data_IF_263340309722
#
_entry.id   IF_263340309722
#
_cell.length_a   1.000
_cell.length_b   1.000
_cell.length_c   1.000
_cell.angle_alpha   90.00
_cell.angle_beta   90.00
_cell.angle_gamma   90.00
#
_symmetry.space_group_name_H-M   'P 1'
#
loop_
_entity.id
_entity.type
_entity.pdbx_description
1 polymer ?
#
# COMPACT_ATOMS: atom_id res chain seq x y z
N UNK A 1 2.17 28.62 -9.74
CA UNK A 1 2.68 28.69 -8.58
C UNK A 1 2.57 27.23 -7.59
N UNK A 2 4.10 26.77 -7.60
CA UNK A 2 4.48 25.27 -6.90
C UNK A 2 3.68 25.78 -4.88
N UNK A 3 2.50 24.37 -4.70
CA UNK A 3 2.84 24.70 -3.16
C UNK A 3 3.86 24.26 -2.42
N UNK A 4 4.17 24.78 -1.42
CA UNK A 4 5.71 24.71 -0.54
C UNK A 4 5.49 22.93 -0.15
N UNK A 5 6.51 22.12 -0.74
CA UNK A 5 6.77 20.62 0.22
C UNK A 5 6.57 20.33 1.26
N UNK A 6 5.51 19.85 1.31
CA UNK A 6 5.17 18.39 2.38
C UNK A 6 6.59 17.63 2.81
N UNK A 7 7.43 18.15 4.06
CA UNK A 7 8.35 17.52 4.64
C UNK A 7 7.83 17.08 6.38
N UNK A 8 8.01 15.97 6.45
CA UNK A 8 8.00 15.59 8.02
C UNK A 8 8.83 16.12 8.59
N UNK A 9 7.90 16.28 10.08
CA UNK A 9 8.87 17.01 11.40
C UNK A 9 9.94 15.91 11.04
N UNK A 10 10.25 14.34 11.66
CA UNK A 10 11.12 13.66 11.70
C UNK A 10 11.92 13.18 11.25
N UNK A 11 11.72 13.63 9.90
CA UNK A 11 12.95 13.57 8.86
C UNK A 11 13.44 14.66 8.07
N UNK A 12 12.80 16.09 8.73
CA UNK A 12 13.35 17.60 8.23
C UNK A 12 15.07 17.35 8.47
N UNK A 13 15.39 17.39 8.90
CA UNK A 13 16.83 17.74 9.55
C UNK A 13 17.28 16.57 9.08
N UNK A 14 17.44 15.12 9.00
CA UNK A 14 18.01 14.10 7.98
C UNK A 14 18.35 14.83 6.50
N UNK A 15 16.93 15.03 5.63
CA UNK A 15 17.11 15.67 4.61
C UNK A 15 18.31 16.84 4.50
N UNK A 16 17.96 18.01 5.32
CA UNK A 16 18.55 18.72 5.18
C UNK A 16 20.17 18.63 5.63
N UNK A 17 20.74 17.35 6.34
CA UNK A 17 21.90 17.59 6.63
C UNK A 17 22.62 16.49 5.38
N UNK A 18 21.59 16.48 4.58
CA UNK A 18 22.47 15.30 3.46
C UNK A 18 21.85 16.30 2.17
N UNK A 19 21.51 17.39 2.08
CA UNK A 19 21.36 18.82 1.35
C UNK A 19 19.91 18.31 0.03
N UNK A 20 19.23 17.37 0.55
CA UNK A 20 18.20 16.97 0.16
C UNK A 20 16.76 17.19 0.53
N UNK A 21 16.64 18.42 1.10
CA UNK A 21 15.50 19.37 1.72
C UNK A 21 14.81 19.68 0.05
N UNK A 22 14.89 19.76 -0.91
CA UNK A 22 14.54 20.84 -1.96
C UNK A 22 13.80 19.72 -3.23
N UNK A 23 13.59 20.00 -4.02
CA UNK A 23 12.69 18.81 -5.07
C UNK A 23 14.07 18.59 -5.94
N UNK A 24 14.57 19.38 -6.67
CA UNK A 24 15.82 19.34 -7.73
C UNK A 24 16.91 18.63 -6.46
N UNK A 25 17.28 18.78 -5.76
CA UNK A 25 17.85 17.60 -4.70
C UNK A 25 17.34 16.45 -4.71
N UNK A 26 16.80 15.84 -4.56
CA UNK A 26 15.47 15.27 -4.79
C UNK A 26 14.96 14.04 -5.97
N UNK A 27 15.56 15.05 -7.16
CA UNK A 27 14.97 14.87 -8.27
C UNK A 27 15.92 14.08 -8.79
N UNK A 28 17.00 14.70 -8.61
CA UNK A 28 18.86 14.50 -8.95
C UNK A 28 19.54 13.77 -8.58
N UNK A 29 19.23 13.39 -7.37
CA UNK A 29 20.31 12.43 -6.44
C UNK A 29 20.49 11.22 -7.03
N UNK A 30 21.45 10.31 -6.97
CA UNK A 30 21.88 8.73 -7.15
C UNK A 30 20.96 8.13 -6.30
N UNK A 31 20.32 7.32 -6.57
CA UNK A 31 19.65 6.15 -6.01
C UNK A 31 19.39 4.85 -6.80
N UNK A 32 19.45 3.62 -6.01
CA UNK A 32 19.40 2.68 -5.87
C UNK A 32 18.09 2.29 -6.35
N UNK A 33 17.83 1.97 -7.83
CA UNK A 33 16.14 1.13 -8.66
C UNK A 33 16.30 0.02 -8.02
N UNK A 34 14.72 0.38 -7.38
CA UNK A 34 13.58 -0.81 -7.17
C UNK A 34 13.27 -1.81 -8.67
N UNK A 35 12.83 -1.22 -9.47
CA UNK A 35 12.48 -1.77 -10.54
C UNK A 35 13.02 -0.75 -11.78
N UNK A 36 12.51 -1.30 -12.78
CA UNK A 36 12.90 -0.65 -14.30
C UNK A 36 11.50 0.33 -14.24
N UNK A 37 11.58 1.94 -14.69
CA UNK A 37 10.80 2.82 -14.94
C UNK A 37 9.55 2.20 -15.44
N UNK A 38 7.96 2.37 -15.11
CA UNK A 38 6.98 2.15 -15.58
C UNK A 38 6.55 3.74 -16.69
N UNK A 39 6.72 3.14 -17.86
CA UNK A 39 6.69 4.24 -18.72
C UNK A 39 5.06 4.06 -19.23
N UNK A 40 4.29 4.97 -18.82
CA UNK A 40 2.98 4.52 -19.37
C UNK A 40 1.85 6.77 -19.53
N UNK A 41 1.09 6.34 -20.21
CA UNK A 41 0.31 7.82 -20.35
C UNK A 41 1.05 8.72 -20.52
N UNK A 42 1.76 9.25 -21.72
CA UNK A 42 2.77 9.73 -21.58
C UNK A 42 3.68 10.47 -20.83
N UNK A 43 4.27 9.83 -19.55
CA UNK A 43 4.80 9.69 -18.85
C UNK A 43 5.44 8.78 -18.40
N UNK A 44 6.37 9.04 -17.51
CA UNK A 44 6.86 7.93 -16.45
C UNK A 44 7.12 8.07 -15.05
N UNK A 45 7.50 6.40 -14.52
CA UNK A 45 7.11 6.67 -13.06
C UNK A 45 8.20 6.21 -12.38
N UNK A 46 9.27 5.98 -11.98
CA UNK A 46 10.29 5.33 -11.09
C UNK A 46 9.93 5.41 -10.07
N UNK A 47 10.56 4.16 -9.37
CA UNK A 47 11.14 4.03 -7.63
C UNK A 47 11.98 3.87 -7.28
N UNK A 48 12.83 4.31 -6.60
CA UNK A 48 14.27 4.08 -5.74
C UNK A 48 14.61 3.92 -4.10
N UNK A 49 15.33 2.84 -4.29
CA UNK A 49 15.86 2.97 -2.52
C UNK A 49 16.99 4.17 -2.37
N UNK A 50 16.41 4.93 -0.85
CA UNK A 50 17.36 5.93 -0.44
C UNK A 50 17.49 5.69 0.92
N UNK A 51 19.01 5.59 0.86
CA UNK A 51 19.66 5.08 2.68
C UNK A 51 20.08 6.60 2.80
N UNK A 52 19.78 7.36 3.80
CA UNK A 52 20.58 8.27 4.68
C UNK A 52 20.71 8.19 5.91
N UNK A 53 21.31 8.30 6.69
CA UNK A 53 22.24 8.31 7.76
C UNK A 53 21.35 9.68 8.95
N UNK A 54 20.69 9.41 10.06
CA UNK A 54 20.15 10.29 11.28
C UNK A 54 21.36 11.03 11.66
N UNK A 55 20.90 12.04 12.46
CA UNK A 55 21.51 13.20 13.39
C UNK A 55 22.66 11.88 14.04
N UNK A 56 22.33 10.64 14.67
CA UNK A 56 23.02 9.44 15.46
C UNK A 56 24.05 8.20 14.73
N UNK A 57 23.54 8.96 13.23
CA UNK A 57 24.48 7.87 12.27
C UNK A 57 23.76 6.59 11.89
N UNK A 58 22.31 6.68 12.28
CA UNK A 58 21.42 5.52 12.32
C UNK A 58 20.98 5.53 10.31
N UNK A 59 21.01 4.62 9.81
CA UNK A 59 20.68 4.22 9.04
C UNK A 59 19.11 4.72 8.23
N UNK A 60 18.48 5.47 8.04
CA UNK A 60 16.90 5.29 6.97
C UNK A 60 16.73 5.06 6.19
N UNK A 61 15.67 4.46 5.84
CA UNK A 61 16.11 4.12 4.60
C UNK A 61 14.48 4.37 4.03
N UNK A 62 14.52 5.09 2.71
CA UNK A 62 13.26 5.44 2.13
C UNK A 62 13.27 4.83 0.47
N UNK A 63 11.93 4.74 0.69
CA UNK A 63 11.00 4.65 -0.72
C UNK A 63 11.13 6.11 -1.66
N UNK A 64 12.18 6.31 -2.98
CA UNK A 64 11.93 7.67 -3.79
C UNK A 64 11.02 7.51 -4.83
N UNK A 65 9.88 7.84 -5.19
CA UNK A 65 9.33 7.76 -6.21
C UNK A 65 9.23 9.21 -7.01
N UNK A 66 9.38 9.18 -8.29
CA UNK A 66 9.70 10.32 -9.08
C UNK A 66 8.67 10.00 -10.40
N UNK A 67 8.02 11.23 -10.64
CA UNK A 67 7.27 11.17 -12.00
C UNK A 67 7.47 12.29 -13.05
N UNK A 68 7.38 12.51 -13.68
CA UNK A 68 6.93 13.24 -14.81
C UNK A 68 6.03 12.71 -15.86
N UNK A 69 4.74 13.45 -16.01
CA UNK A 69 3.64 13.23 -16.97
C UNK A 69 2.98 12.21 -16.73
N UNK A 70 2.88 11.41 -15.79
CA UNK A 70 2.32 10.70 -15.38
C UNK A 70 1.03 10.48 -14.75
N UNK A 71 0.29 11.07 -15.54
CA UNK A 71 -0.97 11.23 -14.94
C UNK A 71 -2.26 10.73 -14.62
N UNK A 72 -3.07 10.85 -13.79
CA UNK A 72 -4.33 9.81 -14.06
C UNK A 72 -5.49 11.15 -14.32
N UNK A 73 -6.52 10.95 -15.23
CA UNK A 73 -7.67 11.97 -15.18
C UNK A 73 -9.31 11.16 -14.53
N UNK A 74 -9.67 12.12 -14.07
CA UNK A 74 -10.57 11.89 -13.25
C UNK A 74 -12.20 12.99 -13.73
N UNK A 75 -13.16 13.07 -13.32
CA UNK A 75 -14.28 14.18 -13.26
C UNK A 75 -13.48 14.96 -12.33
N UNK A 76 -13.04 14.49 -11.53
CA UNK A 76 -12.89 15.90 -10.90
C UNK A 76 -11.52 16.76 -11.06
N UNK A 77 -10.74 15.59 -11.65
CA UNK A 77 -9.26 15.85 -12.30
C UNK A 77 -8.97 16.18 -13.89
N UNK A 78 -9.83 17.03 -14.45
CA UNK A 78 -10.28 16.12 -15.97
C UNK A 78 -8.39 16.84 -16.80
N UNK A 79 -7.59 17.82 -16.10
CA UNK A 79 -6.09 18.17 -16.85
C UNK A 79 -5.14 16.84 -15.97
N UNK A 80 -5.69 15.80 -15.33
CA UNK A 80 -4.73 14.90 -14.39
C UNK A 80 -4.24 15.18 -13.29
N UNK A 81 -3.98 14.30 -12.84
CA UNK A 81 -3.21 14.39 -11.18
C UNK A 81 -1.79 13.50 -11.18
N UNK A 82 -1.01 14.06 -10.33
CA UNK A 82 0.20 12.68 -10.56
C UNK A 82 -0.27 11.27 -9.68
N UNK A 83 -0.04 10.37 -10.20
CA UNK A 83 -0.18 8.74 -9.08
C UNK A 83 0.47 8.96 -8.08
N UNK A 84 1.50 9.61 -7.63
CA UNK A 84 2.35 9.75 -6.79
C UNK A 84 1.41 10.87 -5.69
N UNK A 85 0.54 12.06 -6.28
CA UNK A 85 -0.28 13.03 -5.51
C UNK A 85 -1.22 11.98 -4.82
N UNK A 86 -1.90 11.69 -5.35
CA UNK A 86 -3.40 10.63 -5.17
C UNK A 86 -2.17 9.59 -3.97
N UNK A 87 -1.36 8.47 -3.98
CA UNK A 87 -0.75 8.44 -3.28
C UNK A 87 -0.87 9.25 -1.77
N UNK A 88 0.34 10.08 -1.75
CA UNK A 88 -0.21 11.24 -0.69
C UNK A 88 -0.92 11.44 -0.28
N UNK A 89 -2.18 11.96 -0.77
CA UNK A 89 -3.44 12.40 0.06
C UNK A 89 -3.61 11.41 0.55
N UNK A 90 -3.95 10.09 -0.16
CA UNK A 90 -4.02 8.73 0.84
C UNK A 90 -3.74 8.55 1.79
N UNK A 91 -2.22 8.58 2.06
CA UNK A 91 -1.46 8.29 3.09
C UNK A 91 -2.01 9.21 4.03
N UNK A 92 -2.36 10.36 4.12
CA UNK A 92 -2.96 11.49 4.98
C UNK A 92 -4.33 10.65 5.32
N UNK A 93 -5.23 10.70 4.39
CA UNK A 93 -6.35 9.65 4.56
C UNK A 93 -6.42 8.71 5.75
N UNK A 94 -5.66 8.11 5.19
CA UNK A 94 -5.59 6.53 5.96
C UNK A 94 -4.56 6.92 7.60
N UNK A 95 -3.69 7.89 7.81
CA UNK A 95 -3.32 8.49 9.22
C UNK A 95 -4.43 9.12 10.02
N UNK A 96 -5.51 10.06 9.17
CA UNK A 96 -6.34 10.65 9.79
C UNK A 96 -7.72 9.14 10.54
N UNK A 97 -7.70 8.23 9.98
CA UNK A 97 -8.63 6.96 10.62
C UNK A 97 -8.01 6.02 11.26
N UNK A 98 -6.71 6.47 11.13
CA UNK A 98 -5.62 5.33 12.17
C UNK A 98 -5.31 3.77 11.44
N UNK A 99 -5.62 4.33 10.02
CA UNK A 99 -5.78 2.73 9.54
C UNK A 99 -3.95 2.58 9.30
N UNK A 100 -3.41 1.63 9.98
CA UNK A 100 -2.10 1.56 9.90
C UNK A 100 -1.53 1.42 8.20
N UNK A 101 -0.65 1.92 7.40
CA UNK A 101 -0.31 2.24 6.06
C UNK A 101 1.21 3.02 6.25
N UNK A 102 2.15 2.82 5.13
CA UNK A 102 3.70 3.35 4.92
C UNK A 102 3.14 5.03 5.38
N UNK A 103 4.01 5.17 5.81
CA UNK A 103 4.41 6.75 5.64
C UNK A 103 4.97 7.59 5.10
N UNK A 104 4.43 8.69 4.98
CA UNK A 104 4.86 9.90 3.82
C UNK A 104 5.75 10.69 4.90
N UNK A 105 7.09 10.95 3.88
CA UNK A 105 8.36 11.60 4.49
C UNK A 105 8.25 12.91 3.58
N UNK A 106 8.35 13.21 2.19
CA UNK A 106 8.50 14.19 1.46
C UNK A 106 7.12 14.04 0.33
N UNK A 107 6.75 15.05 -0.18
CA UNK A 107 5.73 15.09 -1.19
C UNK A 107 5.95 16.59 -1.75
N UNK A 108 6.00 17.06 -3.05
CA UNK A 108 6.34 18.11 -3.62
C UNK A 108 5.90 17.56 -5.27
N UNK A 109 4.55 18.57 -5.58
CA UNK A 109 4.46 18.92 -7.23
C UNK A 109 5.28 20.10 -8.13
N UNK A 110 5.82 19.97 -9.27
CA UNK A 110 5.99 20.97 -10.17
C UNK A 110 5.33 20.91 -11.29
N UNK A 111 5.51 22.17 -12.32
CA UNK A 111 5.14 22.02 -13.73
C UNK A 111 6.33 22.84 -13.62
N UNK A 112 7.39 22.33 -14.82
CA UNK A 112 8.48 22.94 -15.53
C UNK A 112 8.61 22.51 -17.31
N UNK A 113 8.75 23.07 -17.92
CA UNK A 113 8.76 23.00 -19.62
C UNK A 113 7.69 22.29 -19.77
N UNK A 114 6.27 22.45 -19.35
CA UNK A 114 5.15 22.14 -19.88
C UNK A 114 5.10 21.10 -18.70
N UNK A 115 5.97 20.10 -18.45
CA UNK A 115 5.63 18.97 -17.83
C UNK A 115 5.66 19.37 -16.02
N UNK A 116 4.71 17.93 -15.94
CA UNK A 116 4.02 17.78 -14.82
C UNK A 116 4.75 16.86 -13.96
N UNK A 117 6.08 17.34 -13.26
CA UNK A 117 6.93 15.93 -12.15
C UNK A 117 6.16 16.37 -10.56
N UNK A 118 6.32 15.07 -9.79
CA UNK A 118 6.08 15.01 -8.99
C UNK A 118 6.80 13.90 -8.16
N UNK A 119 7.46 14.32 -6.77
CA UNK A 119 8.24 13.38 -5.63
C UNK A 119 7.30 12.86 -4.74
N UNK A 120 7.52 11.70 -4.42
CA UNK A 120 7.00 10.95 -2.96
C UNK A 120 7.99 10.10 -2.43
N UNK A 121 8.38 10.38 -0.94
CA UNK A 121 9.43 9.93 -0.43
C UNK A 121 8.41 9.56 0.93
N UNK A 122 8.83 7.81 0.89
CA UNK A 122 8.11 7.17 2.05
C UNK A 122 8.93 6.38 2.64
N UNK A 123 8.70 6.26 4.23
CA UNK A 123 9.70 5.36 4.92
C UNK A 123 9.26 3.82 4.51
N UNK A 124 10.74 3.03 4.51
CA UNK A 124 10.46 2.17 4.23
C UNK A 124 10.08 1.14 5.94
N UNK A 125 9.55 0.06 5.53
CA UNK A 125 8.97 -0.42 6.41
C UNK A 125 9.80 -1.14 7.33
N UNK A 126 10.86 -0.98 7.96
CA UNK A 126 11.65 -1.87 8.59
C UNK A 126 11.19 -2.96 8.84
N UNK A 127 12.21 -4.44 8.96
CA UNK A 127 11.43 -5.64 9.58
C UNK A 127 10.31 -6.26 8.93
N UNK A 128 9.23 -5.54 8.47
CA UNK A 128 8.09 -6.16 7.71
C UNK A 128 8.66 -6.66 6.06
N UNK A 129 7.98 -7.50 6.10
CA UNK A 129 7.13 -8.50 4.91
C UNK A 129 5.99 -8.51 4.20
N UNK A 130 5.96 -8.51 2.50
CA UNK A 130 4.81 -8.50 1.93
C UNK A 130 4.44 -9.83 2.58
N UNK A 131 3.08 -10.05 2.36
CA UNK A 131 2.27 -11.21 2.62
C UNK A 131 2.58 -12.46 1.56
N UNK A 132 2.67 -12.00 0.16
CA UNK A 132 3.31 -13.20 -0.73
C UNK A 132 4.54 -13.66 -0.27
N UNK A 133 5.46 -12.64 0.41
CA UNK A 133 6.85 -13.45 0.96
C UNK A 133 6.84 -14.48 2.37
N UNK A 134 5.36 -14.08 3.07
CA UNK A 134 4.97 -15.24 4.16
C UNK A 134 4.80 -16.55 2.97
N UNK A 135 4.20 -15.86 2.01
CA UNK A 135 3.15 -17.50 1.25
C UNK A 135 4.33 -18.00 0.36
N UNK A 136 5.52 -17.77 0.27
CA UNK A 136 6.17 -18.43 -0.64
C UNK A 136 7.39 -19.63 0.27
N UNK A 137 6.91 -19.32 1.41
CA UNK A 137 7.56 -20.25 2.66
C UNK A 137 6.61 -20.56 3.85
N UNK A 138 5.31 -20.87 2.78
CA UNK A 138 3.96 -21.25 4.42
C UNK A 138 4.49 -22.60 4.65
N UNK A 139 4.95 -23.43 3.82
CA UNK A 139 4.84 -24.60 4.99
C UNK A 139 5.84 -24.44 5.81
N UNK A 140 6.72 -24.22 5.69
CA UNK A 140 8.00 -23.74 6.50
C UNK A 140 7.89 -23.12 8.08
N UNK A 141 6.52 -22.53 8.24
CA UNK A 141 5.95 -21.56 8.78
C UNK A 141 5.66 -22.60 9.54
N UNK A 142 5.44 -22.88 11.11
CA UNK A 142 4.97 -23.07 12.15
C UNK A 142 3.50 -22.41 12.20
N UNK A 143 2.41 -23.40 12.62
CA UNK A 143 0.52 -23.36 12.23
C UNK A 143 0.65 -22.38 13.46
N UNK A 144 0.82 -21.51 14.53
CA UNK A 144 0.59 -20.66 15.36
C UNK A 144 1.18 -19.43 14.45
N UNK A 145 2.10 -19.45 13.75
CA UNK A 145 2.87 -18.14 13.17
C UNK A 145 1.96 -18.15 11.91
N UNK A 146 1.29 -18.57 11.19
CA UNK A 146 0.55 -19.15 10.30
C UNK A 146 -0.73 -18.57 10.50
N UNK A 147 -1.59 -18.93 11.39
CA UNK A 147 -2.76 -18.12 12.30
C UNK A 147 -2.78 -17.13 12.20
N UNK A 148 -1.51 -16.86 13.06
CA UNK A 148 -1.45 -15.03 13.45
C UNK A 148 -1.62 -13.99 12.77
N UNK A 149 -0.71 -14.54 11.53
CA UNK A 149 0.07 -14.04 10.27
C UNK A 149 -1.96 -13.26 9.50
N UNK A 150 -2.18 -14.54 9.28
CA UNK A 150 -3.91 -14.54 8.68
C UNK A 150 -4.81 -14.09 9.39
N UNK A 151 -4.72 -13.72 10.47
CA UNK A 151 -5.47 -12.67 11.90
C UNK A 151 -5.43 -11.29 11.82
N UNK A 152 -4.23 -11.06 12.04
CA UNK A 152 -3.51 -9.79 12.00
C UNK A 152 -3.50 -9.58 10.37
N UNK A 153 -4.02 -9.61 9.40
CA UNK A 153 -3.90 -9.46 7.81
C UNK A 153 -5.31 -9.03 7.68
N UNK A 154 -6.31 -10.13 8.47
CA UNK A 154 -7.98 -9.91 8.30
C UNK A 154 -8.57 -8.92 9.23
N UNK A 155 -7.96 -8.64 10.18
CA UNK A 155 -8.48 -7.32 11.43
C UNK A 155 -7.63 -6.10 10.39
N UNK A 156 -6.81 -6.12 9.88
CA UNK A 156 -6.66 -4.60 8.80
C UNK A 156 -7.20 -4.50 7.86
N UNK A 157 -7.49 -5.48 7.14
CA UNK A 157 -8.63 -5.59 6.35
C UNK A 157 -10.17 -5.03 6.75
N UNK A 158 -10.30 -6.07 7.65
CA UNK A 158 -12.09 -5.54 8.43
C UNK A 158 -11.53 -3.91 8.71
N UNK A 159 -10.39 -3.34 9.46
CA UNK A 159 -10.36 -2.00 9.79
C UNK A 159 -10.83 -1.15 8.83
N UNK A 160 -9.84 -1.52 7.56
CA UNK A 160 -9.51 -1.04 6.44
C UNK A 160 -11.18 -0.31 5.92
N UNK A 161 -12.17 -1.49 5.59
CA UNK A 161 -13.25 -1.71 5.12
C UNK A 161 -14.22 -0.81 6.08
N UNK A 162 -14.35 -0.90 7.18
CA UNK A 162 -14.92 -0.50 8.20
C UNK A 162 -14.89 1.08 8.31
N UNK A 163 -14.27 1.44 8.02
CA UNK A 163 -13.65 3.16 8.43
C UNK A 163 -13.83 3.82 6.46
N UNK A 164 -15.03 3.18 5.85
CA UNK A 164 -15.59 3.00 4.64
C UNK A 164 -14.44 3.53 3.37
N UNK A 165 -13.43 2.50 3.57
CA UNK A 165 -11.97 3.18 2.98
C UNK A 165 -12.29 2.02 2.13
N UNK A 166 -11.82 1.84 0.41
CA UNK A 166 -11.16 0.47 -0.30
C UNK A 166 -10.09 0.20 -0.88
N UNK A 167 -8.81 -0.44 -0.93
CA UNK A 167 -8.06 -0.22 -1.34
C UNK A 167 -7.91 -0.09 -3.15
N UNK A 168 -8.62 -0.93 -3.35
CA UNK A 168 -9.41 -1.61 -4.88
C UNK A 168 -7.88 -1.76 -5.58
N UNK A 169 -6.90 -2.58 -5.09
CA UNK A 169 -5.76 -2.75 -5.20
C UNK A 169 -5.46 -4.15 -4.15
N UNK A 170 -5.93 -4.62 -3.67
CA UNK A 170 -5.50 -5.28 -2.02
C UNK A 170 -5.06 -6.55 -2.68
N UNK A 171 -3.81 -6.82 -3.01
CA UNK A 171 -2.96 -8.01 -3.26
C UNK A 171 -2.01 -8.54 -2.10
N UNK A 172 -1.78 -9.60 -1.73
CA UNK A 172 -0.97 -9.98 -1.03
C UNK A 172 0.32 -8.85 -0.75
N UNK A 173 1.34 -8.94 -1.87
CA UNK A 173 2.57 -7.92 -1.99
C UNK A 173 2.14 -6.31 -1.73
N UNK A 174 1.09 -6.22 -1.33
CA UNK A 174 0.59 -5.16 -0.50
C UNK A 174 0.07 -5.03 0.83
N UNK A 175 -0.02 -5.96 1.85
CA UNK A 175 -0.10 -5.92 3.12
C UNK A 175 1.14 -6.59 3.49
N UNK A 176 2.07 -5.29 4.31
CA UNK A 176 2.92 -6.07 5.33
C UNK A 176 2.86 -6.22 6.24
N UNK A 177 3.50 -7.46 6.21
CA UNK A 177 3.60 -8.49 8.33
C UNK A 177 4.65 -8.20 8.94
N UNK A 178 4.96 -7.98 10.10
CA UNK A 178 6.04 -8.09 11.14
C UNK A 178 5.34 -8.73 12.48
N UNK A 179 6.23 -10.42 12.51
CA UNK A 179 5.76 -10.55 13.54
C UNK A 179 6.73 -9.97 14.72
N UNK A 180 5.88 -9.47 15.73
CA UNK A 180 6.38 -8.84 17.29
C UNK A 180 6.16 -9.97 18.51
N UNK A 181 6.93 -9.31 19.56
CA UNK A 181 6.63 -10.38 20.83
C UNK A 181 5.02 -10.77 21.15
N UNK A 182 4.38 -9.87 20.62
CA UNK A 182 2.77 -9.59 21.24
C UNK A 182 1.91 -9.71 20.16
N UNK A 183 2.22 -9.94 19.21
CA UNK A 183 1.07 -9.96 18.15
C UNK A 183 1.94 -9.69 16.64
N UNK A 184 1.48 -9.49 15.73
CA UNK A 184 1.84 -9.07 14.31
C UNK A 184 1.29 -8.00 13.67
N UNK A 185 2.20 -7.23 13.91
CA UNK A 185 2.05 -5.86 13.35
C UNK A 185 1.66 -5.38 11.63
N UNK A 186 0.76 -5.30 11.24
CA UNK A 186 0.29 -5.19 9.49
C UNK A 186 0.03 -3.95 9.05
N UNK A 187 0.82 -3.24 7.79
CA UNK A 187 0.78 -1.98 7.33
C UNK A 187 0.58 -2.23 5.96
N UNK A 188 -0.25 -1.22 5.26
CA UNK A 188 -0.85 -1.25 3.87
C UNK A 188 0.28 -0.51 3.17
N UNK A 189 0.36 -0.68 1.70
CA UNK A 189 1.02 -0.20 0.66
C UNK A 189 0.40 -0.01 -0.42
N UNK A 190 1.14 0.55 -1.17
CA UNK A 190 -0.06 1.29 -2.61
C UNK A 190 -0.97 1.79 -2.45
N UNK A 191 -1.32 3.12 -2.32
CA UNK A 191 -2.65 3.47 -1.91
C UNK A 191 -2.46 4.56 -2.81
N UNK A 192 -2.52 4.39 -4.23
CA UNK A 192 -2.77 5.18 -5.41
C UNK A 192 -4.18 5.19 -6.37
N UNK A 193 -4.86 3.81 -5.88
CA UNK A 193 -6.19 3.75 -5.71
C UNK A 193 -6.72 3.60 -5.13
N UNK A 194 -6.50 4.01 -3.75
CA UNK A 194 -7.79 3.55 -2.80
C UNK A 194 -8.47 4.95 -2.73
N UNK A 195 -9.53 4.83 -2.29
CA UNK A 195 -10.84 5.52 -2.15
C UNK A 195 -11.94 5.32 -1.05
N UNK A 196 -12.24 6.82 -0.38
CA UNK A 196 -13.47 6.62 0.32
C UNK A 196 -14.37 5.77 -0.64
N UNK A 197 -15.42 5.30 0.06
CA UNK A 197 -16.40 4.74 -0.19
C UNK A 197 -17.68 4.50 0.79
N UNK A 198 -18.36 5.50 0.50
CA UNK A 198 -19.62 5.26 1.41
C UNK A 198 -20.63 3.50 1.46
N UNK A 199 -20.37 2.91 2.08
CA UNK A 199 -21.51 1.60 1.97
C UNK A 199 -21.44 0.99 0.74
N UNK A 200 -20.36 0.47 0.28
CA UNK A 200 -20.13 -0.67 -0.37
C UNK A 200 -19.60 -1.83 -0.39
N UNK A 201 -20.36 -2.98 0.26
CA UNK A 201 -20.16 -3.98 -0.04
C UNK A 201 -19.72 -4.42 -1.15
N UNK A 202 -20.09 -4.18 -2.21
CA UNK A 202 -19.02 -4.65 -3.95
C UNK A 202 -17.57 -4.13 -3.84
N UNK A 203 -17.56 -2.88 -3.10
CA UNK A 203 -15.97 -2.72 -2.87
C UNK A 203 -14.96 -3.31 -2.20
N UNK A 204 -15.69 -3.40 -1.36
CA UNK A 204 -15.21 -5.02 0.00
C UNK A 204 -15.26 -5.88 -0.81
N UNK A 205 -15.80 -6.42 -1.07
CA UNK A 205 -16.04 -7.53 -1.69
C UNK A 205 -15.23 -7.84 -3.25
N UNK A 206 -14.71 -6.95 -4.05
CA UNK A 206 -13.34 -6.91 -4.79
C UNK A 206 -12.01 -6.54 -4.06
N UNK A 207 -12.08 -6.36 -3.24
CA UNK A 207 -10.59 -6.27 -2.43
C UNK A 207 -10.35 -7.49 -1.95
N UNK A 208 -11.76 -8.27 -1.42
CA UNK A 208 -11.47 -9.67 -0.70
C UNK A 208 -11.00 -10.62 -1.86
N UNK A 209 -11.91 -10.16 -2.96
CA UNK A 209 -11.61 -11.03 -4.21
C UNK A 209 -10.11 -11.08 -4.41
N UNK A 210 -9.52 -9.96 -4.74
CA UNK A 210 -8.37 -9.21 -5.48
C UNK A 210 -7.44 -10.38 -4.33
N UNK A 211 -7.79 -10.22 -3.08
CA UNK A 211 -6.58 -10.73 -2.38
C UNK A 211 -6.53 -11.89 -2.31
N UNK A 212 -8.02 -13.26 -2.22
CA UNK A 212 -7.97 -14.43 -2.44
C UNK A 212 -8.15 -15.49 -3.57
N UNK A 213 -8.06 -14.55 -4.98
CA UNK A 213 -7.19 -15.41 -5.66
C UNK A 213 -6.27 -15.10 -6.04
N UNK A 214 -5.03 -14.10 -5.18
CA UNK A 214 -3.65 -13.99 -5.11
C UNK A 214 -3.02 -14.25 -4.26
N UNK A 215 -3.89 -14.76 -3.00
CA UNK A 215 -2.97 -15.84 -2.01
C UNK A 215 -3.40 -17.31 -2.76
N UNK A 216 -2.57 -17.71 -2.82
CA UNK A 216 -2.18 -19.21 -3.38
C UNK A 216 -2.04 -20.77 -2.07
N UNK A 217 -1.13 -20.13 -1.05
CA UNK A 217 -0.68 -21.10 -0.21
C UNK A 217 -2.00 -21.37 0.91
N UNK A 218 -2.61 -20.46 1.39
CA UNK A 218 -3.43 -20.68 2.57
C UNK A 218 -4.14 -21.98 1.91
N UNK A 219 -4.86 -22.81 2.89
CA UNK A 219 -6.00 -23.87 3.09
C UNK A 219 -7.13 -23.25 3.01
N UNK A 220 -7.98 -24.01 2.26
CA UNK A 220 -9.83 -23.66 2.56
C UNK A 220 -9.90 -23.23 4.10
N UNK A 221 -9.40 -24.21 4.84
CA UNK A 221 -9.96 -24.00 6.52
C UNK A 221 -9.28 -22.29 6.80
N UNK A 222 -7.99 -22.26 6.38
CA UNK A 222 -7.39 -20.80 6.68
C UNK A 222 -8.15 -20.15 6.07
N UNK A 223 -8.06 -20.01 5.14
CA UNK A 223 -9.11 -19.01 4.23
C UNK A 223 -10.50 -18.52 5.17
N UNK A 224 -11.11 -19.70 5.45
CA UNK A 224 -12.14 -19.65 6.07
C UNK A 224 -12.18 -18.59 7.94
N UNK A 225 -10.86 -18.97 8.18
CA UNK A 225 -10.40 -18.14 9.25
C UNK A 225 -10.47 -17.14 8.83
N UNK A 226 -9.78 -16.59 8.05
CA UNK A 226 -9.53 -15.51 7.60
C UNK A 226 -11.05 -14.28 7.46
N UNK A 227 -11.55 -15.27 7.21
CA UNK A 227 -12.89 -14.32 6.68
C UNK A 227 -13.86 -14.19 7.56
N UNK A 228 -13.80 -15.55 9.00
CA UNK A 228 -14.32 -15.05 10.10
C UNK A 228 -13.86 -14.05 10.54
N UNK A 229 -12.36 -14.10 10.60
CA UNK A 229 -11.74 -12.65 11.63
C UNK A 229 -12.37 -11.39 11.01
N UNK A 230 -12.20 -11.68 9.87
CA UNK A 230 -12.70 -10.29 8.79
C UNK A 230 -14.25 -9.58 9.30
N UNK A 231 -15.12 -11.10 9.40
CA UNK A 231 -16.87 -10.47 9.62
C UNK A 231 -16.75 -10.55 11.26
N UNK A 232 -15.85 -10.75 11.98
CA UNK A 232 -15.97 -10.63 13.50
C UNK A 232 -16.90 -11.73 14.35
N UNK A 233 -16.68 -12.99 13.31
CA UNK A 233 -17.12 -13.83 13.65
C UNK A 233 -16.57 -15.48 14.26
N UNK A 234 -16.98 -15.93 15.20
CA UNK A 234 -16.17 -17.02 15.62
C UNK A 234 -16.77 -18.78 15.05
N UNK A 235 -18.43 -18.73 14.55
CA UNK A 235 -18.71 -19.44 13.49
C UNK A 235 -19.34 -19.17 12.56
N UNK A 236 -19.53 -20.18 11.75
CA UNK A 236 -19.80 -20.30 10.16
C UNK A 236 -21.57 -19.96 10.54
N UNK A 237 -22.42 -18.78 9.89
CA UNK A 237 -23.33 -18.37 9.62
C UNK A 237 -23.74 -17.96 8.67
N UNK A 238 -24.92 -17.76 8.04
CA UNK A 238 -25.49 -17.35 6.99
C UNK A 238 -24.77 -16.36 6.38
N UNK A 239 -24.60 -15.13 7.18
CA UNK A 239 -23.48 -13.87 6.26
C UNK A 239 -21.88 -14.48 5.92
N UNK A 240 -21.18 -15.72 6.76
CA UNK A 240 -20.31 -15.86 6.25
C UNK A 240 -20.24 -16.88 5.28
N UNK A 241 -21.26 -17.99 5.21
CA UNK A 241 -21.61 -18.57 3.57
C UNK A 241 -21.72 -18.01 2.61
N UNK A 242 -22.69 -16.36 2.65
CA UNK A 242 -22.67 -16.23 1.70
C UNK A 242 -21.33 -14.95 0.99
N UNK A 243 -20.70 -14.61 2.02
CA UNK A 243 -19.30 -14.03 2.07
C UNK A 243 -18.31 -14.89 1.05
N UNK A 244 -18.31 -16.06 2.07
CA UNK A 244 -17.18 -17.09 1.36
C UNK A 244 -17.57 -17.98 -0.41
N UNK A 245 -19.06 -17.62 -0.39
CA UNK A 245 -19.08 -18.16 -1.34
C UNK A 245 -19.18 -17.20 -3.44
N UNK A 246 -19.39 -16.01 -2.89
CA UNK A 246 -19.21 -14.60 -3.71
C UNK A 246 -17.58 -14.61 -3.79
N UNK A 247 -17.52 -14.71 -2.65
CA UNK A 247 -15.63 -14.50 -2.78
C UNK A 247 -15.09 -15.51 -3.98
N UNK A 248 -15.18 -16.76 -3.57
CA UNK A 248 -14.96 -17.68 -4.59
C UNK A 248 -15.44 -17.59 -5.86
N UNK A 249 -16.62 -17.38 -5.98
CA UNK A 249 -17.33 -17.49 -7.45
C UNK A 249 -16.42 -16.36 -8.14
N UNK A 250 -16.26 -15.22 -7.57
CA UNK A 250 -15.79 -14.26 -8.41
C UNK A 250 -14.17 -14.10 -9.10
N UNK A 251 -13.43 -14.96 -7.79
CA UNK A 251 -12.23 -14.97 -7.84
C UNK A 251 -12.18 -16.19 -8.90
N UNK A 252 -12.76 -17.40 -9.16
CA UNK A 252 -13.00 -18.72 -10.17
C UNK A 252 -13.26 -17.70 -11.54
N UNK A 253 -14.51 -16.90 -11.61
CA UNK A 253 -14.59 -16.04 -13.03
C UNK A 253 -13.40 -15.44 -13.33
N UNK A 254 -12.31 -14.44 -12.56
CA UNK A 254 -11.33 -13.34 -13.00
C UNK A 254 -10.44 -14.39 -12.89
N UNK A 255 -10.20 -15.47 -12.66
CA UNK A 255 -9.01 -15.96 -13.12
C UNK A 255 -9.00 -17.17 -14.74
N UNK A 256 -10.84 -17.61 -14.94
CA UNK A 256 -10.92 -17.78 -16.19
C UNK A 256 -10.74 -16.98 -17.39
N UNK A 257 -11.06 -15.87 -17.15
CA UNK A 257 -11.26 -14.76 -18.19
C UNK A 257 -9.90 -14.02 -18.60
N UNK A 258 -8.76 -14.82 -17.98
CA UNK A 258 -7.05 -14.05 -18.03
C UNK A 258 -6.29 -15.16 -18.45
N UNK A 259 -7.12 -16.28 -18.94
CA UNK A 259 -6.64 -17.31 -19.99
C UNK A 259 -6.58 -17.33 -21.74
#
# INVERSE_FOLDING_TARGET
MSASPFVSVSVRDTLRRHQLDSFDALWNVAAQQVDEPNRARGGFSSVSRLTLEDANGQPQVFYLKRQSNYLIRSLRRPLGEPTAGREFYNIGRYAERGIPALEAAYYARRRVDGKVQAILLTRALEGYQPLDHWFSRWDQLGYRLQRDLLIAAAALVAQLHGSGVVHNCLYPKHLFLKPLADGVGVRLIDLEKSRAHLFSPWGNMRDLDALNRRSQAPSRTQRLRFLLTYLGKSEVDAQVRYWATRVTQRSASKRKGRK
#
